data_IF_256413817307
#
_entry.id   IF_256413817307
#
_cell.length_a   1.000
_cell.length_b   1.000
_cell.length_c   1.000
_cell.angle_alpha   90.00
_cell.angle_beta   90.00
_cell.angle_gamma   90.00
#
_symmetry.space_group_name_H-M   'P 1'
#
loop_
_entity.id
_entity.type
_entity.pdbx_description
1 polymer ?
#
# COMPACT_ATOMS: atom_id res chain seq x y z
N UNK A 1 7.33 -9.70 -16.99
CA UNK A 1 7.32 -9.52 -15.95
C UNK A 1 6.52 -9.76 -14.81
N UNK A 2 5.16 -10.09 -14.86
CA UNK A 2 3.89 -10.53 -13.74
C UNK A 2 4.33 -11.95 -13.69
N UNK A 3 4.22 -12.99 -14.99
CA UNK A 3 4.19 -14.47 -14.76
C UNK A 3 5.99 -14.55 -13.90
N UNK A 4 7.01 -13.77 -14.45
CA UNK A 4 8.78 -14.12 -14.06
C UNK A 4 8.50 -13.66 -12.54
N UNK A 5 7.69 -13.02 -12.25
CA UNK A 5 7.88 -12.54 -10.25
C UNK A 5 7.06 -13.52 -9.76
N UNK A 6 5.63 -13.68 -10.37
CA UNK A 6 5.40 -14.95 -9.53
C UNK A 6 6.04 -16.47 -9.70
N UNK A 7 6.88 -16.91 -10.80
CA UNK A 7 7.59 -17.60 -10.85
C UNK A 7 8.61 -17.88 -9.73
N UNK A 8 9.29 -17.03 -9.88
CA UNK A 8 10.46 -16.13 -9.03
C UNK A 8 10.56 -16.11 -7.06
N UNK A 9 8.87 -15.99 -6.97
CA UNK A 9 8.23 -15.98 -5.45
C UNK A 9 7.24 -16.56 -4.99
N UNK A 10 6.70 -17.53 -5.48
CA UNK A 10 5.49 -18.75 -5.66
C UNK A 10 3.98 -17.39 -5.25
N UNK A 11 4.69 -16.21 -5.35
CA UNK A 11 3.45 -15.30 -4.84
C UNK A 11 2.20 -14.99 -5.93
N UNK A 12 1.20 -14.95 -5.90
CA UNK A 12 0.31 -14.49 -6.99
C UNK A 12 0.50 -12.86 -7.34
N UNK A 13 0.79 -12.41 -7.98
CA UNK A 13 0.83 -11.04 -8.52
C UNK A 13 -0.69 -10.93 -9.85
N UNK A 14 -0.83 -9.38 -9.08
CA UNK A 14 -2.29 -8.82 -9.52
C UNK A 14 -1.50 -8.08 -10.69
N UNK A 15 -1.50 -8.27 -11.73
CA UNK A 15 -1.06 -7.01 -13.11
C UNK A 15 -2.80 -5.81 -12.41
N UNK A 16 -1.90 -4.83 -12.23
CA UNK A 16 -2.61 -3.49 -12.34
C UNK A 16 -2.56 -2.70 -13.60
N UNK A 17 -3.54 -1.72 -14.21
CA UNK A 17 -3.22 -0.77 -14.98
C UNK A 17 -3.23 0.76 -14.97
N UNK A 18 -3.76 0.88 -13.36
CA UNK A 18 -3.75 2.10 -12.66
C UNK A 18 -2.70 2.29 -12.13
N UNK A 19 -1.94 3.17 -12.44
CA UNK A 19 -0.34 3.56 -11.11
C UNK A 19 -1.13 3.72 -9.66
N UNK A 20 -0.24 3.74 -8.83
CA UNK A 20 -0.28 3.79 -7.33
C UNK A 20 -0.65 5.56 -6.87
N UNK A 21 -1.33 5.98 -6.84
CA UNK A 21 -2.21 5.27 -5.29
C UNK A 21 -3.58 5.07 -6.25
N UNK A 22 -3.92 4.50 -7.05
CA UNK A 22 -5.56 4.54 -7.90
C UNK A 22 -5.80 3.56 -8.10
N UNK A 23 -4.80 1.99 -7.82
CA UNK A 23 -4.81 0.63 -8.11
C UNK A 23 -5.85 -0.13 -7.21
N UNK A 24 -6.49 0.91 -6.10
CA UNK A 24 -7.37 0.51 -4.59
C UNK A 24 -8.28 -0.90 -5.68
N UNK A 25 -9.37 -0.03 -6.25
CA UNK A 25 -10.41 -1.05 -7.06
C UNK A 25 -10.59 -2.23 -7.27
N UNK A 26 -9.13 -2.04 -8.40
CA UNK A 26 -8.63 -3.33 -9.03
C UNK A 26 -8.27 -4.37 -7.97
N UNK A 27 -7.60 -4.32 -6.96
CA UNK A 27 -7.31 -5.12 -5.40
C UNK A 27 -8.74 -4.94 -5.07
N UNK A 28 -9.85 -4.67 -4.77
CA UNK A 28 -11.02 -4.91 -4.16
C UNK A 28 -11.96 -6.04 -5.39
N UNK A 29 -11.88 -5.71 -6.46
CA UNK A 29 -12.35 -7.01 -7.70
C UNK A 29 -11.87 -7.58 -7.62
N UNK A 30 -10.23 -7.88 -7.70
CA UNK A 30 -9.69 -8.94 -7.70
C UNK A 30 -10.23 -9.79 -6.51
N UNK A 31 -10.22 -8.99 -5.51
CA UNK A 31 -10.80 -9.97 -4.35
C UNK A 31 -12.18 -10.86 -3.99
N UNK A 32 -13.11 -10.23 -5.38
CA UNK A 32 -14.45 -10.03 -5.22
C UNK A 32 -14.45 -11.69 -6.07
N UNK A 33 -13.68 -11.57 -6.96
CA UNK A 33 -13.59 -12.40 -8.17
C UNK A 33 -13.00 -13.84 -7.71
N UNK A 34 -12.19 -13.80 -6.37
CA UNK A 34 -11.39 -15.12 -5.43
C UNK A 34 -12.28 -14.79 -4.24
N UNK A 35 -13.50 -15.17 -4.13
CA UNK A 35 -14.39 -15.61 -2.61
C UNK A 35 -13.61 -16.59 -1.44
N UNK A 36 -12.77 -17.76 -2.55
CA UNK A 36 -11.88 -17.96 -1.28
C UNK A 36 -11.06 -17.65 -0.52
N UNK A 37 -10.65 -16.43 -0.90
CA UNK A 37 -9.67 -15.47 0.23
C UNK A 37 -10.40 -14.98 1.27
N UNK A 38 -11.68 -14.82 1.14
CA UNK A 38 -12.73 -14.26 2.25
C UNK A 38 -12.46 -12.96 2.70
N UNK A 39 -11.48 -12.31 1.50
CA UNK A 39 -11.89 -10.77 1.42
C UNK A 39 -13.16 -10.21 0.86
N UNK A 40 -13.98 -9.83 1.70
CA UNK A 40 -15.28 -8.54 0.92
C UNK A 40 -15.07 -7.54 1.72
N UNK A 41 -14.23 -6.87 2.10
CA UNK A 41 -14.34 -5.59 2.97
C UNK A 41 -12.49 -4.55 2.81
N UNK A 42 -12.21 -3.67 2.31
CA UNK A 42 -11.02 -3.20 2.52
C UNK A 42 -10.06 -3.14 3.70
N UNK A 43 -10.80 -3.54 4.87
CA UNK A 43 -10.23 -3.32 6.47
C UNK A 43 -9.33 -4.67 6.38
N UNK A 44 -9.79 -5.88 5.79
CA UNK A 44 -9.26 -6.91 5.37
C UNK A 44 -8.01 -7.16 4.90
N UNK A 45 -7.34 -5.58 4.36
CA UNK A 45 -6.42 -6.00 3.00
C UNK A 45 -5.64 -5.15 4.19
N UNK A 46 -4.08 -5.49 3.97
CA UNK A 46 -3.04 -5.07 4.88
C UNK A 46 -1.96 -4.50 3.33
N UNK A 47 -1.61 -3.76 3.21
CA UNK A 47 -0.93 -3.01 2.08
C UNK A 47 0.44 -2.87 2.97
N UNK A 48 1.64 -3.69 2.58
CA UNK A 48 2.87 -3.20 2.83
C UNK A 48 3.61 -2.29 2.06
N UNK A 49 4.32 -1.42 2.57
CA UNK A 49 5.21 -0.74 0.98
C UNK A 49 6.21 0.32 1.81
N UNK A 50 7.14 0.86 1.22
CA UNK A 50 8.26 1.40 1.37
C UNK A 50 7.92 3.31 1.30
N UNK A 51 7.28 3.67 0.26
CA UNK A 51 6.97 4.83 0.13
C UNK A 51 5.11 5.43 0.49
N UNK A 52 5.40 6.10 0.71
CA UNK A 52 4.33 7.01 2.14
C UNK A 52 3.20 7.55 0.92
N UNK A 53 3.83 8.07 -0.04
CA UNK A 53 2.83 8.78 -1.12
C UNK A 53 2.14 7.97 -2.24
N UNK A 54 2.39 6.66 -2.32
CA UNK A 54 1.96 5.20 -2.79
C UNK A 54 1.30 4.58 -2.51
N UNK A 55 2.36 3.60 -1.81
CA UNK A 55 1.55 2.16 -1.10
C UNK A 55 1.09 2.50 0.10
N UNK A 56 0.77 3.71 0.92
CA UNK A 56 0.04 4.09 2.16
C UNK A 56 -0.80 5.15 2.28
N UNK A 57 -0.15 5.89 1.17
CA UNK A 57 -1.97 6.64 0.90
C UNK A 57 -2.70 5.21 -0.26
N UNK A 58 -2.58 4.44 -0.83
CA UNK A 58 -3.25 3.90 -1.93
C UNK A 58 -3.74 3.24 -0.28
N UNK A 59 -3.50 2.55 0.88
CA UNK A 59 -4.09 1.80 1.63
C UNK A 59 -4.75 2.89 2.49
N UNK A 60 -5.00 4.04 2.51
CA UNK A 60 -5.87 4.86 3.31
C UNK A 60 -7.09 5.31 2.85
N UNK A 61 -6.35 5.68 1.32
CA UNK A 61 -7.76 5.70 0.49
C UNK A 61 -9.00 4.67 -0.24
N UNK A 62 -7.82 3.48 0.17
CA UNK A 62 -8.64 2.30 0.12
C UNK A 62 -9.69 2.16 1.52
N UNK A 63 -9.50 2.68 2.64
CA UNK A 63 -9.74 2.24 4.12
C UNK A 63 -9.19 0.54 4.08
N UNK A 64 -8.32 0.61 3.91
CA UNK A 64 -7.09 -0.67 4.21
C UNK A 64 -5.78 -0.27 5.60
N UNK A 65 -5.66 -1.50 6.28
CA UNK A 65 -4.36 -1.33 6.51
C UNK A 65 -3.01 -1.14 5.88
N UNK A 66 -2.39 0.03 6.48
CA UNK A 66 -1.19 0.54 6.19
C UNK A 66 -0.38 0.29 6.66
N UNK A 67 1.01 -0.73 6.30
CA UNK A 67 2.65 -1.14 7.27
C UNK A 67 3.41 -0.41 5.94
N UNK A 68 3.93 0.94 6.72
CA UNK A 68 5.28 1.53 5.75
C UNK A 68 6.06 0.81 6.66
N UNK A 69 7.04 0.35 5.32
CA UNK A 69 8.70 -0.01 5.35
C UNK A 69 9.83 1.12 5.38
N UNK A 70 10.14 1.62 6.34
CA UNK A 70 11.28 2.63 6.39
C UNK A 70 12.12 2.34 5.57
N UNK A 71 12.83 1.37 5.70
CA UNK A 71 14.03 0.62 5.48
C UNK A 71 13.83 -0.33 4.06
N UNK A 72 13.11 0.48 3.17
CA UNK A 72 12.87 -0.39 1.90
C UNK A 72 14.00 -0.60 0.30
N UNK A 73 13.57 -1.19 -0.23
CA UNK A 73 14.33 -1.26 -1.65
C UNK A 73 15.46 -0.13 -1.92
N UNK A 74 15.13 0.83 -2.31
CA UNK A 74 15.95 1.99 -2.31
C UNK A 74 16.73 2.82 -1.38
N UNK A 75 17.70 2.94 -1.41
CA UNK A 75 18.94 3.39 -0.90
C UNK A 75 18.44 5.13 -0.55
N UNK A 76 18.32 5.57 0.41
CA UNK A 76 18.13 7.00 0.83
C UNK A 76 18.84 8.18 0.15
N UNK A 77 20.27 8.00 -0.73
CA UNK A 77 21.02 8.53 -1.55
C UNK A 77 20.26 8.48 -2.59
N UNK A 78 19.66 7.64 -3.28
CA UNK A 78 18.87 7.38 -4.63
C UNK A 78 17.25 7.75 -4.68
N UNK A 79 16.78 8.10 -3.82
CA UNK A 79 15.69 8.43 -3.75
C UNK A 79 15.22 9.95 -4.41
N UNK A 80 14.44 10.28 -4.92
CA UNK A 80 14.13 11.73 -5.59
C UNK A 80 13.83 12.05 -4.41
N UNK A 81 13.99 14.13 -4.21
CA UNK A 81 13.67 14.73 -3.43
C UNK A 81 12.64 14.82 -2.75
N UNK A 82 11.55 14.21 -3.37
CA UNK A 82 10.35 14.31 -3.27
C UNK A 82 10.08 13.37 -1.72
N UNK A 83 10.40 12.02 -2.61
CA UNK A 83 10.55 11.04 -1.08
C UNK A 83 11.25 11.29 -0.08
N UNK A 84 12.44 11.89 -0.15
CA UNK A 84 13.59 12.45 1.02
C UNK A 84 12.79 13.41 2.09
N UNK A 85 11.84 14.55 1.45
CA UNK A 85 10.79 15.67 2.01
C UNK A 85 9.62 14.83 2.43
N UNK A 86 8.91 14.04 1.99
CA UNK A 86 7.90 13.19 2.52
C UNK A 86 8.40 12.30 3.38
N UNK A 87 9.55 11.85 3.71
CA UNK A 87 10.10 10.95 4.95
C UNK A 87 10.57 11.87 5.86
N UNK A 88 10.80 13.29 5.77
CA UNK A 88 11.16 14.18 6.82
C UNK A 88 9.53 14.52 7.77
N UNK A 89 8.94 15.10 6.67
CA UNK A 89 7.80 15.04 6.81
C UNK A 89 7.08 14.25 7.77
N UNK A 90 7.25 12.79 7.40
CA UNK A 90 6.22 11.89 8.40
C UNK A 90 7.10 11.72 9.90
N UNK A 91 8.47 11.60 9.35
CA UNK A 91 8.88 11.71 10.71
C UNK A 91 8.90 12.97 11.76
N UNK A 92 8.32 13.55 11.09
CA UNK A 92 8.36 15.13 11.73
C UNK A 92 6.51 15.06 12.75
N UNK A 93 5.93 14.31 11.95
CA UNK A 93 4.10 13.93 12.54
C UNK A 93 4.19 13.09 13.08
N UNK A 94 5.04 12.07 13.24
CA UNK A 94 5.27 10.56 14.26
C UNK A 94 5.99 11.01 15.10
N UNK A 95 6.91 12.64 15.36
CA UNK A 95 7.63 12.71 16.43
C UNK A 95 6.31 14.06 17.04
N UNK A 96 5.31 14.18 16.29
CA UNK A 96 4.12 15.06 17.03
C UNK A 96 2.97 14.49 17.96
N UNK A 97 3.24 13.00 17.72
CA UNK A 97 2.00 12.21 18.09
C UNK A 97 1.25 11.98 17.26
N UNK A 98 1.12 11.98 16.05
CA UNK A 98 -0.22 11.69 14.72
C UNK A 98 -0.27 10.43 14.64
N UNK A 99 -0.98 9.74 15.03
CA UNK A 99 -1.30 8.24 14.58
C UNK A 99 -2.16 7.90 13.41
N UNK A 100 -1.76 6.72 13.01
CA UNK A 100 -2.21 6.21 11.40
C UNK A 100 -3.86 6.34 11.88
N UNK A 101 -4.45 6.41 10.92
CA UNK A 101 -6.13 5.73 10.90
C UNK A 101 -6.24 4.37 10.70
N UNK A 102 -7.00 4.22 11.70
CA UNK A 102 -7.51 2.49 11.81
C UNK A 102 -8.34 2.59 10.17
N UNK A 103 -8.27 1.42 9.77
CA UNK A 103 -9.14 0.85 8.65
C UNK A 103 -10.47 1.14 8.91
N UNK A 104 -10.85 2.23 8.57
CA UNK A 104 -12.78 2.28 8.62
C UNK A 104 -13.86 1.65 7.25
N UNK A 105 -14.78 1.30 7.58
CA UNK A 105 -15.60 0.90 6.56
C UNK A 105 -16.56 2.22 6.29
N UNK A 106 -16.61 2.92 5.01
CA UNK A 106 -17.39 3.80 4.60
C UNK A 106 -18.79 3.50 4.75
N UNK A 107 -18.94 2.11 5.13
CA UNK A 107 -20.64 1.43 4.93
C UNK A 107 -20.89 1.35 6.43
N UNK A 108 -19.92 1.39 7.50
CA UNK A 108 -20.11 1.59 8.64
C UNK A 108 -20.86 3.36 8.57
#
# INVERSE_FOLDING_TARGET
>A
MAAELEAGTGLTVLPHSSKKPGCGAEIMEYFRQHPETGVSHPSQVAVVGDRLSTDIMMANMMGSWGFWVKDGVVPNQEKSMFSRLERRLAASLLARGYQTQDPSSQFE
#
